data_IF_796500481703
#
_entry.id   IF_796500481703
#
_cell.length_a   1.000
_cell.length_b   1.000
_cell.length_c   1.000
_cell.angle_alpha   90.00
_cell.angle_beta   90.00
_cell.angle_gamma   90.00
#
_symmetry.space_group_name_H-M   'P 1'
#
loop_
_entity.id
_entity.type
_entity.pdbx_description
1 polymer ?
#
# COMPACT_ATOMS: atom_id res chain seq x y z
N UNK A 1 12.94 -3.87 2.07
CA UNK A 1 11.64 -4.80 1.72
C UNK A 1 10.46 -3.68 0.79
N UNK A 2 10.02 -4.61 0.04
CA UNK A 2 9.10 -3.87 -0.64
C UNK A 2 7.54 -4.25 -0.64
N UNK A 3 6.62 -3.52 -0.51
CA UNK A 3 5.29 -3.29 -1.06
C UNK A 3 4.63 -3.47 -1.84
N UNK A 4 3.67 -4.77 -1.33
CA UNK A 4 2.94 -5.01 -2.95
C UNK A 4 1.51 -3.94 -3.67
N UNK A 5 1.79 -3.61 -4.68
CA UNK A 5 0.44 -2.71 -5.35
C UNK A 5 -0.65 -3.80 -5.56
N UNK A 6 -1.61 -3.49 -5.97
CA UNK A 6 -3.00 -4.45 -6.25
C UNK A 6 -3.95 -3.54 -5.80
N UNK A 7 -4.83 -3.50 -7.32
CA UNK A 7 -6.49 -3.05 -8.00
C UNK A 7 -6.99 -3.41 -7.31
N UNK A 8 -8.26 -3.01 -6.74
CA UNK A 8 -9.67 -3.58 -6.35
C UNK A 8 -10.53 -2.80 -6.21
N UNK A 9 -11.46 -2.60 -7.41
CA UNK A 9 -12.82 -1.67 -7.24
C UNK A 9 -12.21 -0.48 -7.75
N UNK A 10 -10.97 -0.14 -8.43
CA UNK A 10 -10.69 0.65 -9.22
C UNK A 10 -9.48 1.22 -7.92
N UNK A 11 -9.69 1.13 -6.59
CA UNK A 11 -8.72 1.56 -5.56
C UNK A 11 -7.66 0.67 -5.86
N UNK A 12 -6.28 1.35 -5.15
CA UNK A 12 -4.72 0.58 -5.31
C UNK A 12 -5.01 0.65 -3.91
N UNK A 13 -4.35 0.12 -3.52
CA UNK A 13 -3.83 -0.79 -2.13
C UNK A 13 -2.35 -1.08 -2.30
N UNK A 14 -1.72 -0.53 -1.20
CA UNK A 14 -0.16 -0.66 -0.97
C UNK A 14 -0.01 -1.38 0.19
N UNK A 15 0.34 -2.99 0.36
CA UNK A 15 0.73 -3.48 1.56
C UNK A 15 2.26 -4.15 1.79
N UNK A 16 2.24 -4.21 2.88
CA UNK A 16 3.74 -4.66 2.96
C UNK A 16 3.55 -6.15 3.69
N UNK A 17 4.19 -6.92 3.77
CA UNK A 17 4.09 -7.65 4.41
C UNK A 17 4.93 -8.53 5.24
N UNK A 18 5.66 -7.68 5.94
CA UNK A 18 6.39 -7.70 7.05
C UNK A 18 5.99 -8.39 8.41
N UNK A 19 6.17 -9.64 8.38
CA UNK A 19 5.31 -10.46 9.25
C UNK A 19 6.05 -9.67 10.88
N UNK A 20 7.05 -8.99 11.00
CA UNK A 20 7.70 -8.83 12.43
C UNK A 20 7.54 -7.51 12.94
N UNK A 21 6.73 -7.13 11.75
CA UNK A 21 6.29 -5.64 12.25
C UNK A 21 5.25 -5.27 11.85
N UNK A 22 4.32 -4.24 12.34
CA UNK A 22 3.15 -3.45 12.51
C UNK A 22 3.07 -3.52 10.50
N UNK A 23 1.72 -3.91 10.33
CA UNK A 23 1.37 -3.92 9.24
C UNK A 23 0.88 -2.82 8.47
N UNK A 24 1.71 -2.31 7.42
CA UNK A 24 1.04 -0.66 6.80
C UNK A 24 0.15 -0.88 5.62
N UNK A 25 -0.64 -0.14 5.40
CA UNK A 25 -1.51 -0.56 4.15
C UNK A 25 -1.67 0.88 3.49
N UNK A 26 -2.07 1.23 2.86
CA UNK A 26 -1.85 2.58 1.74
C UNK A 26 -3.42 1.95 1.01
N UNK A 27 -3.96 3.52 0.49
CA UNK A 27 -5.07 3.55 -0.36
C UNK A 27 -4.70 4.84 -1.48
N UNK A 28 -5.11 4.16 -2.11
CA UNK A 28 -5.43 5.55 -3.39
C UNK A 28 -5.64 5.06 -4.61
N UNK A 29 -6.12 5.96 -5.58
CA UNK A 29 -6.54 6.02 -7.01
C UNK A 29 -5.53 5.23 -7.94
N UNK A 30 -4.54 5.68 -7.72
CA UNK A 30 -3.39 5.62 -8.62
C UNK A 30 -2.44 4.78 -7.57
N UNK A 31 -1.29 3.85 -8.45
CA UNK A 31 -0.15 3.28 -7.70
C UNK A 31 0.41 4.31 -6.78
N UNK A 32 1.05 5.29 -7.25
CA UNK A 32 1.55 6.65 -7.22
C UNK A 32 0.81 6.97 -5.70
N UNK A 33 -0.16 7.24 -5.75
CA UNK A 33 -1.33 7.60 -4.34
C UNK A 33 -1.21 6.36 -3.27
N UNK A 34 -1.22 5.18 -3.66
CA UNK A 34 -1.48 4.39 -2.40
C UNK A 34 0.28 4.18 -2.05
N UNK A 35 1.04 4.37 -2.70
CA UNK A 35 2.71 4.01 -2.31
C UNK A 35 2.67 5.47 -1.03
N UNK A 36 2.24 6.87 -1.56
CA UNK A 36 2.58 7.77 -0.99
C UNK A 36 1.92 7.62 0.31
N UNK A 37 0.63 6.96 0.36
CA UNK A 37 -0.03 6.85 1.38
C UNK A 37 0.64 5.90 2.38
N UNK A 38 1.06 4.57 1.54
CA UNK A 38 1.34 3.83 2.85
C UNK A 38 2.95 4.23 3.14
N UNK A 39 3.50 5.25 2.56
CA UNK A 39 4.87 5.74 2.68
C UNK A 39 5.11 6.92 3.92
N UNK A 40 4.03 7.43 4.17
CA UNK A 40 3.55 8.56 4.77
C UNK A 40 2.75 8.30 6.24
N UNK A 41 1.98 7.38 6.27
CA UNK A 41 0.98 6.45 6.81
C UNK A 41 1.30 5.95 8.08
#
# INVERSE_FOLDING_TARGET
MKPHLRVRHGIWECVCSDWRKTRRVGFGYTPAQAYEEWRTG
#
